data_IF_570383655114
#
_entry.id   IF_570383655114
#
_cell.length_a   1.000
_cell.length_b   1.000
_cell.length_c   1.000
_cell.angle_alpha   90.00
_cell.angle_beta   90.00
_cell.angle_gamma   90.00
#
_symmetry.space_group_name_H-M   'P 1'
#
loop_
_entity.id
_entity.type
_entity.pdbx_description
1 polymer ?
#
# COMPACT_ATOMS: atom_id res chain seq x y z
N UNK A 1 50.74 43.55 2.43
CA UNK A 1 49.81 42.31 2.43
C UNK A 1 49.32 41.18 3.87
N UNK A 2 48.06 41.25 4.23
CA UNK A 2 47.62 40.74 5.08
C UNK A 2 46.04 40.20 4.20
N UNK A 3 46.27 38.54 4.91
CA UNK A 3 45.36 37.72 4.48
C UNK A 3 44.34 37.73 5.68
N UNK A 4 43.39 38.13 5.75
CA UNK A 4 42.21 37.64 6.71
C UNK A 4 41.92 36.33 6.65
N UNK A 5 41.12 36.00 7.66
CA UNK A 5 40.32 34.99 6.95
C UNK A 5 39.50 34.04 8.28
N UNK A 6 38.47 33.89 8.30
CA UNK A 6 36.98 33.99 8.80
C UNK A 6 37.23 32.66 10.08
N UNK A 7 36.75 33.16 11.20
CA UNK A 7 35.70 32.40 12.22
C UNK A 7 34.64 32.49 11.85
N UNK A 8 33.94 31.33 11.47
CA UNK A 8 32.43 30.82 12.13
C UNK A 8 31.88 29.72 11.51
N UNK A 9 31.77 28.89 12.40
CA UNK A 9 30.75 28.30 13.20
C UNK A 9 29.87 27.13 12.52
N UNK A 10 30.27 25.96 12.81
CA UNK A 10 29.94 25.05 12.59
C UNK A 10 29.10 24.16 13.55
N UNK A 11 27.90 24.73 14.45
CA UNK A 11 27.07 24.42 15.08
C UNK A 11 26.23 24.31 14.79
N UNK A 12 25.31 22.65 14.80
CA UNK A 12 23.66 22.75 14.79
C UNK A 12 23.38 21.12 14.23
N UNK A 13 24.01 20.11 14.01
CA UNK A 13 23.63 18.40 14.32
C UNK A 13 23.27 18.57 15.39
N UNK A 14 22.22 17.83 15.39
CA UNK A 14 21.45 17.09 17.06
C UNK A 14 21.42 15.71 16.54
N UNK A 15 22.06 15.30 17.07
CA UNK A 15 22.45 13.46 17.45
C UNK A 15 21.22 12.88 18.53
N UNK A 16 20.08 12.24 17.65
CA UNK A 16 18.89 11.67 18.63
C UNK A 16 19.70 10.49 19.23
N UNK A 17 20.29 10.53 20.27
CA UNK A 17 20.73 9.09 20.98
C UNK A 17 20.30 9.16 22.52
N UNK A 18 19.42 8.08 22.83
CA UNK A 18 19.18 7.67 24.11
C UNK A 18 17.77 8.05 24.78
N UNK A 19 16.52 6.94 25.38
CA UNK A 19 17.21 6.36 25.87
C UNK A 19 16.04 4.77 26.14
N UNK A 20 16.91 3.60 26.40
CA UNK A 20 16.15 2.22 26.52
C UNK A 20 15.75 2.71 28.18
N UNK A 21 14.60 2.15 28.23
CA UNK A 21 14.04 2.06 29.62
C UNK A 21 13.74 0.19 29.20
N UNK A 22 14.15 -0.64 29.98
CA UNK A 22 13.79 -1.88 30.14
C UNK A 22 12.67 -2.28 31.11
N UNK A 23 11.67 -2.33 30.79
CA UNK A 23 10.41 -2.97 31.76
C UNK A 23 10.12 -4.46 31.57
N UNK A 24 11.15 -5.04 31.93
CA UNK A 24 10.47 -6.81 32.47
C UNK A 24 9.30 -6.99 32.65
N UNK A 25 8.16 -6.94 32.48
CA UNK A 25 6.87 -7.73 33.27
C UNK A 25 6.00 -9.09 32.23
N UNK A 26 6.84 -9.76 33.19
CA UNK A 26 6.06 -11.32 32.66
C UNK A 26 4.93 -11.51 32.92
N UNK A 27 4.34 -11.37 31.95
CA UNK A 27 2.44 -11.81 31.68
C UNK A 27 2.62 -13.22 31.04
N UNK A 28 1.61 -14.18 32.15
CA UNK A 28 1.55 -15.61 31.82
C UNK A 28 0.85 -15.90 30.17
N UNK A 29 1.57 -17.00 29.54
CA UNK A 29 0.83 -17.14 27.91
C UNK A 29 -0.03 -17.91 28.83
N UNK A 30 -1.42 -17.53 28.60
CA UNK A 30 -2.27 -18.84 28.43
C UNK A 30 -2.59 -19.25 27.16
N UNK A 31 -2.12 -20.50 26.75
CA UNK A 31 -2.31 -20.93 25.82
C UNK A 31 -3.68 -21.32 25.29
N UNK A 32 -4.29 -20.66 24.56
CA UNK A 32 -5.40 -21.14 23.39
C UNK A 32 -5.24 -22.72 23.10
N UNK A 33 -5.56 -23.90 23.56
CA UNK A 33 -5.70 -25.16 23.52
C UNK A 33 -6.11 -25.13 21.86
N UNK A 34 -5.56 -25.39 20.30
CA UNK A 34 -5.52 -26.01 19.64
C UNK A 34 -6.60 -27.24 19.59
N UNK A 35 -8.43 -26.98 19.96
CA UNK A 35 -8.89 -28.05 19.18
C UNK A 35 -8.62 -28.24 17.82
N UNK A 36 -8.41 -29.54 17.16
CA UNK A 36 -8.63 -29.98 15.76
C UNK A 36 -9.62 -29.98 15.65
N UNK A 37 -10.44 -28.80 14.74
CA UNK A 37 -11.41 -28.84 14.31
C UNK A 37 -10.93 -29.91 12.97
N UNK A 38 -11.70 -31.04 13.03
CA UNK A 38 -11.79 -32.08 12.06
C UNK A 38 -13.13 -32.12 11.31
N UNK A 39 -13.32 -30.66 11.16
CA UNK A 39 -14.78 -30.55 9.92
C UNK A 39 -14.06 -30.59 8.41
N UNK A 40 -14.03 -31.69 8.33
CA UNK A 40 -14.65 -32.24 6.45
C UNK A 40 -14.57 -30.95 6.02
N UNK A 41 -14.17 -29.94 5.01
CA UNK A 41 -14.90 -29.47 4.19
C UNK A 41 -16.16 -29.61 4.14
N UNK A 42 -17.16 -28.94 4.29
CA UNK A 42 -18.69 -29.65 4.22
C UNK A 42 -19.04 -28.65 2.61
N UNK A 43 -18.20 -29.44 1.72
CA UNK A 43 -18.74 -29.14 0.04
C UNK A 43 -20.08 -28.49 0.32
N UNK A 44 -20.69 -27.54 0.52
CA UNK A 44 -21.46 -26.81 0.02
C UNK A 44 -21.95 -27.87 -1.19
N UNK A 45 -23.37 -28.86 -1.36
CA UNK A 45 -24.14 -28.90 -2.39
C UNK A 45 -24.29 -27.52 -3.28
N UNK A 46 -24.32 -27.56 -4.27
CA UNK A 46 -25.08 -26.79 -4.84
C UNK A 46 -26.70 -26.88 -4.48
N UNK A 47 -27.59 -26.14 -4.47
CA UNK A 47 -28.77 -26.18 -4.49
C UNK A 47 -29.45 -27.01 -5.57
N UNK A 48 -29.66 -27.69 -5.46
CA UNK A 48 -30.22 -28.76 -6.22
C UNK A 48 -31.61 -28.27 -7.34
N UNK A 49 -30.93 -27.58 -8.44
CA UNK A 49 -32.00 -27.30 -9.41
C UNK A 49 -31.61 -26.75 -10.89
N UNK A 50 -30.27 -27.73 -11.97
CA UNK A 50 -30.47 -27.28 -12.49
C UNK A 50 -30.40 -28.58 -13.58
N UNK A 51 -31.29 -29.62 -13.86
CA UNK A 51 -31.22 -30.57 -14.72
C UNK A 51 -31.89 -29.91 -16.07
N UNK A 52 -30.68 -30.08 -16.84
CA UNK A 52 -30.44 -30.73 -18.74
C UNK A 52 -29.32 -31.07 -19.19
N UNK A 53 -29.20 -32.31 -18.73
CA UNK A 53 -28.16 -32.72 -20.09
C UNK A 53 -27.63 -33.69 -19.19
N UNK A 54 -27.77 -35.27 -19.37
CA UNK A 54 -26.84 -36.21 -18.69
C UNK A 54 -25.71 -36.62 -19.07
N UNK A 55 -24.68 -36.51 -18.13
CA UNK A 55 -23.75 -37.74 -17.71
C UNK A 55 -23.44 -37.93 -16.41
N UNK A 56 -23.67 -38.92 -16.07
CA UNK A 56 -23.93 -39.58 -14.99
C UNK A 56 -22.81 -39.74 -14.02
N UNK A 57 -22.16 -38.38 -13.49
CA UNK A 57 -21.17 -38.21 -12.81
C UNK A 57 -21.05 -37.33 -11.88
N UNK A 58 -21.29 -37.18 -10.56
CA UNK A 58 -21.08 -36.30 -9.36
C UNK A 58 -20.38 -34.87 -9.54
N UNK A 59 -21.11 -33.90 -9.87
CA UNK A 59 -20.44 -32.34 -10.13
C UNK A 59 -18.75 -32.26 -10.02
N UNK A 60 -18.40 -32.08 -10.77
CA UNK A 60 -16.59 -31.81 -10.34
C UNK A 60 -16.85 -30.96 -11.60
N UNK A 61 -16.29 -29.10 -11.38
CA UNK A 61 -16.14 -28.51 -11.96
C UNK A 61 -14.78 -28.14 -12.29
N UNK A 62 -13.64 -28.59 -13.02
CA UNK A 62 -12.10 -28.19 -12.73
C UNK A 62 -11.57 -26.77 -13.08
N UNK A 63 -10.50 -26.35 -12.12
CA UNK A 63 -10.37 -25.09 -12.14
C UNK A 63 -9.54 -25.02 -13.45
N UNK A 64 -9.54 -23.82 -14.41
CA UNK A 64 -9.66 -22.38 -13.87
C UNK A 64 -10.40 -21.65 -15.16
N UNK A 65 -11.71 -21.22 -15.12
CA UNK A 65 -12.52 -20.37 -15.91
C UNK A 65 -13.91 -19.97 -15.42
N UNK A 66 -14.07 -19.16 -14.68
CA UNK A 66 -14.97 -18.11 -13.97
C UNK A 66 -14.81 -16.93 -13.65
N UNK A 67 -14.22 -16.13 -14.54
CA UNK A 67 -14.04 -14.23 -14.21
C UNK A 67 -15.28 -13.78 -14.74
N UNK A 68 -16.68 -14.59 -14.49
CA UNK A 68 -17.65 -13.53 -14.61
C UNK A 68 -19.01 -14.90 -14.02
N UNK A 69 -19.11 -15.36 -13.09
CA UNK A 69 -19.92 -15.95 -12.39
C UNK A 69 -20.69 -15.24 -11.83
N UNK A 70 -21.95 -15.27 -12.04
CA UNK A 70 -23.33 -15.06 -11.26
C UNK A 70 -23.48 -14.99 -9.70
N UNK A 71 -23.58 -13.70 -9.28
CA UNK A 71 -23.70 -13.89 -7.38
C UNK A 71 -23.93 -14.91 -6.28
N UNK A 72 -23.02 -15.08 -5.70
CA UNK A 72 -22.96 -16.56 -5.10
C UNK A 72 -21.96 -17.55 -5.24
N UNK A 73 -20.98 -17.35 -6.67
CA UNK A 73 -20.04 -18.29 -6.44
C UNK A 73 -18.41 -17.71 -6.83
N UNK A 74 -18.33 -16.28 -6.12
CA UNK A 74 -16.98 -15.73 -5.60
C UNK A 74 -16.33 -16.79 -4.88
N UNK A 75 -15.32 -17.43 -5.58
CA UNK A 75 -14.03 -17.94 -4.57
C UNK A 75 -13.87 -16.88 -3.48
N UNK A 76 -13.37 -17.58 -2.04
CA UNK A 76 -12.34 -16.29 -1.49
C UNK A 76 -11.84 -15.40 -2.48
N UNK A 77 -12.35 -13.86 -2.40
CA UNK A 77 -11.58 -13.55 -3.69
C UNK A 77 -10.28 -13.22 -2.71
N UNK A 78 -9.06 -12.72 -3.67
CA UNK A 78 -7.77 -12.29 -3.32
C UNK A 78 -8.09 -11.03 -2.46
N UNK A 79 -7.73 -11.79 -1.16
CA UNK A 79 -7.93 -10.56 0.44
C UNK A 79 -7.38 -8.90 -0.51
N UNK A 80 -8.07 -7.69 -0.40
CA UNK A 80 -7.87 -6.58 -0.76
C UNK A 80 -7.56 -5.80 0.41
N UNK A 81 -6.85 -4.65 0.71
CA UNK A 81 -6.53 -3.51 1.41
C UNK A 81 -6.71 -2.30 0.86
N UNK A 82 -6.47 -1.27 1.25
CA UNK A 82 -6.28 0.22 0.76
C UNK A 82 -4.83 0.47 0.70
N UNK A 83 -4.41 1.14 -0.23
CA UNK A 83 -3.48 1.88 -0.62
C UNK A 83 -3.35 2.93 -0.85
N UNK A 84 -3.09 3.85 0.44
CA UNK A 84 -3.84 5.70 0.37
C UNK A 84 -2.33 6.54 0.31
N UNK A 85 -2.73 7.41 -0.68
CA UNK A 85 -1.69 9.05 -0.20
C UNK A 85 -2.35 9.97 0.27
N UNK A 86 -1.69 10.40 1.01
CA UNK A 86 -2.37 11.66 1.76
C UNK A 86 -1.50 13.01 1.34
N UNK A 87 -1.97 13.75 0.15
CA UNK A 87 -0.94 15.15 -0.38
C UNK A 87 -1.32 16.46 0.82
N UNK A 88 -0.44 16.87 1.38
CA UNK A 88 -0.37 18.01 2.25
C UNK A 88 0.06 19.16 2.15
N UNK A 89 -0.01 20.70 2.37
CA UNK A 89 1.06 21.70 2.60
C UNK A 89 1.94 21.54 3.58
N UNK A 90 2.94 21.30 3.06
CA UNK A 90 4.23 21.03 3.73
C UNK A 90 4.89 21.65 5.37
N UNK A 91 4.11 22.97 5.40
CA UNK A 91 4.15 23.85 6.18
C UNK A 91 3.03 24.57 7.08
N UNK A 92 1.83 24.12 6.78
CA UNK A 92 0.61 24.11 7.15
C UNK A 92 0.19 22.34 7.68
N UNK A 93 0.38 21.60 7.42
CA UNK A 93 -0.08 19.86 6.85
C UNK A 93 -1.61 20.53 6.72
N UNK A 94 -2.32 21.44 5.59
CA UNK A 94 -3.46 21.38 5.11
C UNK A 94 -3.16 20.69 3.92
N UNK A 95 -5.10 19.37 3.43
CA UNK A 95 -4.91 18.98 3.12
C UNK A 95 -4.93 19.46 1.67
N UNK A 96 -4.27 19.04 0.69
CA UNK A 96 -4.12 19.72 -1.13
C UNK A 96 -4.96 18.71 -2.10
N UNK A 97 -5.37 19.19 -2.77
CA UNK A 97 -6.57 18.49 -4.28
C UNK A 97 -5.61 18.79 -5.37
N UNK A 98 -5.90 17.90 -6.15
CA UNK A 98 -5.37 18.09 -7.66
C UNK A 98 -4.11 17.87 -7.95
N UNK A 99 -3.14 16.66 -6.91
CA UNK A 99 -1.86 16.42 -7.51
C UNK A 99 -2.22 14.99 -8.05
N UNK A 100 -1.59 14.83 -9.16
CA UNK A 100 -1.70 13.79 -9.64
C UNK A 100 -0.50 12.53 -9.19
N UNK A 101 -0.64 11.23 -9.07
CA UNK A 101 -0.20 10.58 -8.36
C UNK A 101 -0.50 9.21 -10.00
N UNK A 102 1.07 8.27 -9.88
CA UNK A 102 0.93 6.99 -10.55
C UNK A 102 1.35 6.09 -9.03
N UNK A 103 0.59 5.15 -9.27
CA UNK A 103 1.06 3.72 -8.00
C UNK A 103 1.62 2.53 -9.25
N UNK A 104 2.74 2.47 -8.72
CA UNK A 104 3.38 1.66 -8.87
C UNK A 104 3.69 0.02 -7.84
N UNK A 105 3.87 -1.16 -8.46
CA UNK A 105 4.00 -1.96 -7.45
C UNK A 105 5.78 -2.82 -7.82
N UNK A 106 6.57 -3.11 -6.67
CA UNK A 106 7.83 -3.81 -6.73
C UNK A 106 7.45 -4.86 -7.17
N UNK A 107 8.11 -4.99 -8.53
CA UNK A 107 8.04 -6.64 -9.34
C UNK A 107 9.32 -7.05 -9.36
N UNK A 108 10.41 -6.72 -9.09
CA UNK A 108 11.44 -7.29 -9.89
C UNK A 108 13.08 -7.71 -8.50
N UNK A 109 12.59 -6.90 -7.18
CA UNK A 109 13.62 -7.34 -5.82
C UNK A 109 14.59 -6.46 -5.48
N UNK A 110 14.56 -5.10 -6.41
CA UNK A 110 15.77 -4.14 -5.97
C UNK A 110 14.88 -3.27 -5.41
N UNK A 111 15.78 -2.67 -4.13
CA UNK A 111 15.11 -1.88 -3.28
C UNK A 111 14.54 -0.28 -3.96
N UNK A 112 13.33 0.31 -3.68
CA UNK A 112 13.47 1.68 -4.31
C UNK A 112 12.21 1.84 -5.41
N UNK A 113 11.99 2.65 -6.21
CA UNK A 113 11.26 2.43 -7.45
C UNK A 113 12.28 2.52 -8.75
N UNK A 114 11.75 1.66 -9.38
CA UNK A 114 12.20 1.80 -10.70
C UNK A 114 11.58 1.78 -11.99
N UNK A 115 11.19 3.13 -12.64
CA UNK A 115 10.01 3.07 -13.85
C UNK A 115 10.88 2.61 -14.98
N UNK A 116 11.79 2.85 -14.95
CA UNK A 116 12.86 2.15 -16.58
C UNK A 116 13.82 0.96 -16.25
N UNK A 117 14.45 1.06 -17.47
CA UNK A 117 15.57 -0.04 -17.42
C UNK A 117 14.71 -1.52 -17.64
N UNK A 118 16.09 -2.54 -17.98
CA UNK A 118 15.61 -3.70 -18.33
C UNK A 118 14.62 -4.82 -17.83
N UNK A 119 14.42 -4.20 -16.18
CA UNK A 119 13.61 -5.35 -15.31
C UNK A 119 12.93 -3.93 -14.55
N UNK A 120 11.77 -3.07 -14.91
CA UNK A 120 11.16 -2.21 -14.36
C UNK A 120 10.48 -2.88 -13.06
N UNK A 121 10.02 -1.67 -12.16
CA UNK A 121 8.63 -2.16 -11.56
C UNK A 121 7.62 -1.73 -12.69
N UNK A 122 6.46 -2.77 -11.91
CA UNK A 122 4.82 -2.37 -12.48
C UNK A 122 3.86 -1.36 -12.28
N UNK A 123 3.68 -0.59 -13.15
CA UNK A 123 2.56 0.14 -13.24
C UNK A 123 1.36 -0.13 -12.75
N UNK A 124 0.33 0.37 -11.69
CA UNK A 124 -0.86 0.17 -11.45
C UNK A 124 -1.81 0.84 -11.92
N UNK A 125 -2.93 0.40 -12.98
CA UNK A 125 -3.97 1.12 -13.50
C UNK A 125 -3.57 2.53 -14.10
N UNK A 126 -4.56 3.66 -14.08
CA UNK A 126 -4.72 4.51 -14.32
C UNK A 126 -4.09 5.92 -12.96
N UNK A 127 -3.44 6.96 -13.62
CA UNK A 127 -2.79 7.82 -12.37
C UNK A 127 -4.55 8.06 -11.70
N UNK A 128 -4.13 8.35 -10.38
CA UNK A 128 -4.85 8.72 -9.42
C UNK A 128 -4.90 10.69 -9.05
N UNK A 129 -5.86 11.18 -8.68
CA UNK A 129 -5.94 12.55 -8.59
C UNK A 129 -6.41 13.23 -7.18
N UNK A 130 -5.82 13.79 -6.31
CA UNK A 130 -5.77 14.02 -4.99
C UNK A 130 -7.59 14.33 -4.51
N UNK A 131 -8.48 14.33 -4.62
CA UNK A 131 -9.96 14.86 -3.67
C UNK A 131 -9.48 16.10 -2.91
N UNK A 132 -10.47 16.79 -2.55
CA UNK A 132 -10.61 18.05 -1.76
C UNK A 132 -10.07 17.99 -0.29
N UNK A 133 -10.19 16.65 0.47
CA UNK A 133 -9.48 16.19 1.69
C UNK A 133 -8.26 15.50 1.06
N UNK A 134 -7.57 15.87 0.15
CA UNK A 134 -5.85 15.45 -0.07
C UNK A 134 -5.84 14.03 -0.33
N UNK A 135 -6.78 13.48 -0.43
CA UNK A 135 -6.50 11.70 -0.62
C UNK A 135 -6.95 11.43 -1.98
N UNK A 136 -6.10 10.21 -2.27
CA UNK A 136 -6.06 9.25 -3.24
C UNK A 136 -5.77 7.60 -2.85
N UNK A 137 -6.69 6.89 -2.62
CA UNK A 137 -6.85 5.72 -2.73
C UNK A 137 -6.90 4.45 -3.71
N UNK A 138 -6.23 3.41 -3.90
CA UNK A 138 -6.67 2.66 -4.80
C UNK A 138 -6.68 0.90 -3.33
N UNK A 139 -7.64 -0.05 -3.96
CA UNK A 139 -7.85 -1.51 -3.15
C UNK A 139 -6.77 -2.21 -3.94
N UNK A 140 -5.58 -2.84 -3.34
CA UNK A 140 -4.92 -4.05 -3.76
C UNK A 140 -5.01 -5.09 -3.30
N UNK A 141 -4.41 -6.47 -3.84
CA UNK A 141 -3.87 -7.15 -3.13
C UNK A 141 -2.56 -7.01 -2.33
N UNK A 142 -2.22 -8.12 -1.23
CA UNK A 142 -0.95 -7.79 -0.78
C UNK A 142 0.43 -7.54 -1.31
N UNK A 143 1.12 -6.48 -1.28
CA UNK A 143 2.32 -6.43 -1.90
C UNK A 143 3.10 -5.60 -1.71
N UNK A 144 4.75 -4.74 -2.01
CA UNK A 144 4.86 -4.06 -1.89
C UNK A 144 4.90 -2.60 -2.85
N UNK A 145 4.30 -1.68 -2.43
CA UNK A 145 3.69 -0.55 -3.49
C UNK A 145 4.80 1.08 -3.19
N UNK A 146 4.44 1.84 -4.45
CA UNK A 146 5.30 3.22 -4.49
C UNK A 146 4.03 4.21 -4.97
N UNK A 147 3.92 5.37 -4.50
CA UNK A 147 3.64 6.40 -5.06
C UNK A 147 4.36 7.16 -5.95
N UNK A 148 3.73 7.39 -7.22
CA UNK A 148 5.01 8.34 -7.92
C UNK A 148 4.15 10.10 -8.04
N UNK A 149 4.18 10.96 -7.38
CA UNK A 149 4.01 11.99 -8.03
C UNK A 149 4.35 12.54 -9.21
N UNK A 150 3.66 12.50 -10.34
CA UNK A 150 3.80 12.62 -11.33
C UNK A 150 3.28 14.46 -11.95
N UNK A 151 2.62 15.06 -11.25
CA UNK A 151 2.08 16.33 -11.36
C UNK A 151 2.23 17.07 -10.04
N UNK A 152 2.46 18.24 -9.19
CA UNK A 152 1.82 18.66 -8.19
C UNK A 152 0.52 19.56 -7.61
N UNK A 153 -0.30 19.90 -7.20
CA UNK A 153 -1.48 20.61 -6.66
C UNK A 153 -0.83 22.13 -7.65
N UNK A 154 -1.73 22.83 -8.22
CA UNK A 154 -1.89 23.76 -8.57
C UNK A 154 -1.28 25.11 -7.90
N UNK A 155 0.38 25.82 -7.62
CA UNK A 155 1.02 26.98 -6.65
C UNK A 155 1.71 25.95 -6.11
N UNK A 156 1.97 24.94 -6.08
CA UNK A 156 2.81 24.31 -5.65
C UNK A 156 3.94 23.59 -6.31
N UNK A 157 5.63 23.19 -5.98
CA UNK A 157 6.55 22.50 -7.07
C UNK A 157 6.44 21.18 -6.11
N UNK A 158 6.64 20.57 -7.73
CA UNK A 158 7.12 19.00 -7.46
C UNK A 158 8.00 19.28 -6.78
N UNK A 159 8.13 17.58 -5.83
CA UNK A 159 9.35 17.48 -5.13
C UNK A 159 10.68 16.99 -5.76
N UNK A 160 11.49 17.24 -5.29
CA UNK A 160 13.01 16.95 -5.96
C UNK A 160 13.24 15.19 -6.17
N UNK A 161 12.17 14.85 -5.40
CA UNK A 161 12.13 12.91 -5.29
C UNK A 161 10.69 12.68 -4.75
N UNK A 162 9.85 13.14 -5.73
CA UNK A 162 8.56 12.60 -5.59
C UNK A 162 8.42 10.90 -5.50
N UNK A 163 8.98 10.41 -5.40
CA UNK A 163 8.69 8.89 -5.00
C UNK A 163 7.83 8.47 -3.33
N UNK A 164 6.85 8.04 -2.99
CA UNK A 164 6.59 7.71 -1.60
C UNK A 164 6.25 6.85 -1.51
N UNK A 165 7.11 5.86 -0.44
CA UNK A 165 7.02 4.31 0.01
C UNK A 165 8.06 3.46 0.36
N UNK A 166 8.73 2.44 0.47
CA UNK A 166 7.87 1.52 0.16
C UNK A 166 6.50 1.17 0.97
N UNK A 167 5.16 1.28 0.99
CA UNK A 167 4.29 0.84 1.35
C UNK A 167 4.00 -0.51 1.05
N UNK A 168 4.23 -1.12 2.25
CA UNK A 168 3.53 -2.86 2.53
C UNK A 168 2.69 -3.37 3.11
N UNK A 169 1.92 -4.02 2.41
CA UNK A 169 0.94 -4.17 2.28
C UNK A 169 0.76 -5.73 2.59
N UNK A 170 0.19 -6.46 3.44
CA UNK A 170 0.69 -8.02 4.22
C UNK A 170 -0.88 -7.97 4.80
N UNK A 171 -1.08 -9.77 5.03
CA UNK A 171 -2.57 -10.00 5.62
C UNK A 171 -2.86 -9.61 7.20
N UNK A 172 -1.52 -9.19 7.68
CA UNK A 172 -1.87 -8.13 8.99
C UNK A 172 -2.06 -7.14 8.68
N UNK A 173 -2.26 -6.42 7.85
CA UNK A 173 -2.73 -5.42 8.38
C UNK A 173 -3.68 -4.40 6.93
N UNK A 174 -4.28 -6.17 5.95
CA UNK A 174 -4.60 -5.84 5.05
C UNK A 174 -6.43 -5.03 4.88
N UNK A 175 -6.95 -5.35 6.34
CA UNK A 175 -7.76 -4.35 6.72
C UNK A 175 -7.57 -3.08 7.22
N UNK A 176 -6.81 -2.76 7.31
CA UNK A 176 -6.63 -1.41 8.17
C UNK A 176 -5.89 -0.36 6.86
N UNK A 177 -5.33 -1.24 5.87
CA UNK A 177 -4.53 -0.69 4.67
C UNK A 177 -3.17 0.43 5.57
N UNK A 178 -2.50 0.38 4.46
CA UNK A 178 -1.37 1.50 4.46
C UNK A 178 -1.97 2.75 3.72
N UNK A 179 -0.90 3.58 4.39
CA UNK A 179 -1.44 5.31 4.26
C UNK A 179 0.78 5.71 3.95
N UNK A 180 0.87 6.71 2.88
CA UNK A 180 1.93 7.49 3.61
C UNK A 180 1.44 9.23 2.91
N UNK A 181 2.10 9.80 3.75
CA UNK A 181 1.85 11.91 3.38
C UNK A 181 2.84 11.99 2.12
N UNK A 182 2.73 12.74 1.22
CA UNK A 182 3.38 13.54 0.00
C UNK A 182 3.19 15.11 0.76
N UNK A 183 4.27 15.39 1.25
CA UNK A 183 4.50 17.09 1.17
C UNK A 183 4.67 18.14 0.30
N UNK A 184 4.13 18.84 -0.25
CA UNK A 184 4.52 19.58 -0.82
C UNK A 184 5.10 21.20 -0.59
N UNK A 185 5.88 22.54 -1.16
CA UNK A 185 6.06 23.38 -0.58
C UNK A 185 5.56 24.28 -2.12
N UNK A 186 4.72 25.60 -0.80
CA UNK A 186 4.14 26.52 -2.51
C UNK A 186 5.15 26.76 -3.33
N UNK A 187 4.94 27.16 -4.07
CA UNK A 187 5.75 28.11 -5.09
C UNK A 187 6.05 29.41 -4.60
N UNK A 188 7.38 29.87 -4.32
CA UNK A 188 7.18 31.30 -4.28
C UNK A 188 6.63 32.09 -5.34
N UNK A 189 6.20 33.12 -4.69
CA UNK A 189 5.56 34.47 -5.70
C UNK A 189 6.54 35.25 -5.75
#
# INVERSE_FOLDING_TARGET
>A
MAPNDFRRSWDGWRPWVLAMAMATTALLVSTPSYAAATGAGAAARCPDRAVAGGHGDRGWCPPPQCEAGPPGCEGPGVATGDVTVIKEDGLTGNPLAGAVFQLWEETNGIPGLQTTGSDPDTSIGDSCTTSADGTCTRTLPTGVYYWLETQAPPGYDLPANPVFGPLVLTDENIAEGVTVTADNTPTPV
#
